data_IF_903173264422
#
_entry.id   IF_903173264422
#
_cell.length_a   1.000
_cell.length_b   1.000
_cell.length_c   1.000
_cell.angle_alpha   90.00
_cell.angle_beta   90.00
_cell.angle_gamma   90.00
#
_symmetry.space_group_name_H-M   'P 1'
#
loop_
_entity.id
_entity.type
_entity.pdbx_description
1 polymer ?
#
# COMPACT_ATOMS: atom_id res chain seq x y z
N UNK A 1 14.02 -28.64 -8.94
CA UNK A 1 14.08 -26.95 -8.65
C UNK A 1 12.15 -26.74 -8.87
N UNK A 2 11.93 -26.80 -7.30
CA UNK A 2 10.44 -26.12 -7.52
C UNK A 2 10.10 -25.05 -8.72
N UNK A 3 8.98 -24.74 -9.16
CA UNK A 3 8.18 -24.05 -9.70
C UNK A 3 7.17 -23.25 -9.37
N UNK A 4 7.53 -21.93 -9.04
CA UNK A 4 6.27 -21.41 -8.46
C UNK A 4 5.29 -20.29 -9.76
N UNK A 5 4.43 -20.32 -9.92
CA UNK A 5 2.94 -19.45 -10.38
C UNK A 5 3.32 -18.20 -9.67
N UNK A 6 3.52 -16.91 -9.86
CA UNK A 6 2.93 -15.49 -9.00
C UNK A 6 2.26 -15.04 -10.19
N UNK A 7 0.59 -14.59 -9.75
CA UNK A 7 -0.22 -13.75 -10.36
C UNK A 7 -0.09 -12.49 -9.84
N UNK A 8 -0.27 -11.69 -10.47
CA UNK A 8 -0.35 -9.80 -9.99
C UNK A 8 1.48 -9.15 -9.97
N UNK A 9 1.75 -8.20 -10.36
CA UNK A 9 2.93 -7.51 -10.59
C UNK A 9 2.95 -6.21 -9.54
N UNK A 10 1.87 -6.44 -8.53
CA UNK A 10 1.92 -5.17 -7.58
C UNK A 10 3.12 -5.66 -6.50
N UNK A 11 3.48 -4.98 -5.69
CA UNK A 11 4.39 -4.66 -4.60
C UNK A 11 4.63 -5.86 -3.57
N UNK A 12 3.39 -6.83 -3.70
CA UNK A 12 3.54 -8.48 -2.77
C UNK A 12 4.47 -9.18 -3.71
N UNK A 13 3.78 -9.10 -5.44
CA UNK A 13 4.12 -10.40 -6.46
C UNK A 13 5.49 -10.05 -7.01
N UNK A 14 5.69 -8.55 -6.95
CA UNK A 14 6.90 -8.17 -7.87
C UNK A 14 8.40 -8.90 -6.53
N UNK A 15 8.04 -8.47 -5.71
CA UNK A 15 9.22 -8.72 -4.15
C UNK A 15 9.10 -10.46 -3.84
N UNK A 16 8.08 -10.92 -4.14
CA UNK A 16 8.28 -12.36 -3.61
C UNK A 16 8.89 -12.78 -5.03
N UNK A 17 8.93 -12.31 -5.99
CA UNK A 17 9.37 -13.20 -7.56
C UNK A 17 11.06 -12.85 -7.17
N UNK A 18 11.41 -11.55 -6.84
CA UNK A 18 12.78 -11.09 -6.77
C UNK A 18 13.04 -12.44 -5.87
N UNK A 19 12.51 -12.17 -4.60
CA UNK A 19 13.46 -13.29 -3.62
C UNK A 19 13.58 -14.59 -3.39
N UNK A 20 12.42 -15.31 -4.12
CA UNK A 20 12.44 -16.49 -4.44
C UNK A 20 13.45 -16.63 -5.62
N UNK A 21 13.49 -16.34 -7.08
CA UNK A 21 14.43 -16.03 -8.24
C UNK A 21 15.59 -16.00 -7.77
N UNK A 22 16.31 -15.09 -6.84
CA UNK A 22 17.48 -14.85 -5.79
C UNK A 22 18.12 -16.48 -5.43
N UNK A 23 16.85 -17.32 -5.17
CA UNK A 23 16.74 -18.03 -4.21
C UNK A 23 17.62 -19.32 -4.95
N UNK A 24 17.07 -19.31 -6.39
CA UNK A 24 17.00 -20.41 -7.34
C UNK A 24 16.11 -21.50 -7.20
N UNK A 25 14.80 -20.62 -7.19
CA UNK A 25 13.47 -21.16 -7.16
C UNK A 25 13.02 -20.71 -8.81
N UNK A 26 12.77 -21.68 -9.75
CA UNK A 26 11.98 -21.12 -11.21
C UNK A 26 10.71 -20.32 -10.36
N UNK A 27 10.64 -18.99 -11.94
CA UNK A 27 9.55 -18.52 -11.03
C UNK A 27 8.92 -17.69 -12.56
N UNK A 28 7.34 -17.94 -12.58
CA UNK A 28 7.01 -17.48 -13.55
C UNK A 28 5.80 -16.17 -13.28
N UNK A 29 6.01 -14.71 -13.36
CA UNK A 29 5.00 -13.85 -13.05
C UNK A 29 4.45 -13.13 -13.72
N UNK A 30 3.16 -13.53 -13.82
CA UNK A 30 1.88 -13.37 -14.18
C UNK A 30 1.61 -11.80 -13.95
N UNK A 31 1.18 -10.78 -14.89
CA UNK A 31 0.66 -9.87 -15.20
C UNK A 31 -0.54 -9.68 -16.08
N UNK A 32 -1.40 -9.03 -15.39
CA UNK A 32 -2.47 -8.29 -16.77
C UNK A 32 -2.79 -7.29 -17.85
N UNK A 33 -1.47 -6.33 -16.95
CA UNK A 33 -1.35 -4.91 -17.82
C UNK A 33 -0.01 -5.21 -18.47
N UNK A 34 -0.04 -4.56 -19.56
CA UNK A 34 1.32 -4.85 -20.25
C UNK A 34 2.50 -4.16 -20.26
N UNK A 35 2.05 -2.95 -19.50
CA UNK A 35 3.42 -1.85 -19.04
C UNK A 35 2.82 -2.13 -17.53
N UNK A 36 4.13 -1.05 -16.79
CA UNK A 36 3.85 -0.40 -15.61
C UNK A 36 3.29 1.32 -15.81
N UNK A 37 1.96 1.41 -16.74
CA UNK A 37 2.01 2.64 -16.53
C UNK A 37 0.65 3.24 -15.70
N UNK A 38 0.27 2.64 -14.96
CA UNK A 38 -0.83 2.20 -14.03
C UNK A 38 0.01 3.05 -12.93
N UNK A 39 -1.23 4.24 -13.02
CA UNK A 39 -1.24 5.31 -12.23
C UNK A 39 -1.80 4.93 -10.92
N UNK A 40 -0.50 4.05 -10.09
CA UNK A 40 -0.60 4.02 -8.19
C UNK A 40 -1.05 5.75 -7.43
N UNK A 41 -1.68 5.36 -6.48
CA UNK A 41 -2.56 6.39 -6.09
C UNK A 41 -1.77 6.91 -4.58
N UNK A 42 -1.26 5.49 -4.21
CA UNK A 42 -0.60 5.20 -2.66
C UNK A 42 1.39 5.77 -2.94
N UNK A 43 1.71 6.25 -3.18
CA UNK A 43 3.10 6.83 -2.99
C UNK A 43 3.96 6.60 -1.44
N UNK A 44 3.33 6.53 -0.73
CA UNK A 44 4.12 6.02 0.90
C UNK A 44 4.90 5.14 0.86
N UNK A 45 5.99 5.47 1.16
CA UNK A 45 6.95 4.20 1.67
C UNK A 45 6.79 4.76 2.73
N UNK A 46 6.59 3.91 3.65
CA UNK A 46 6.77 3.96 5.56
C UNK A 46 8.55 3.44 5.57
N UNK A 47 9.04 4.08 6.59
CA UNK A 47 9.91 3.37 7.60
C UNK A 47 10.20 1.90 6.98
N UNK A 48 9.41 1.12 7.54
CA UNK A 48 9.26 -0.34 7.98
C UNK A 48 9.06 -0.58 5.76
N UNK A 49 8.40 -0.63 5.04
CA UNK A 49 8.66 -0.88 3.84
C UNK A 49 9.95 -0.52 3.25
N UNK A 50 10.54 0.90 3.70
CA UNK A 50 12.17 0.99 3.13
C UNK A 50 13.40 0.34 4.09
N UNK A 51 12.94 -0.53 5.17
CA UNK A 51 13.69 -1.54 5.65
C UNK A 51 13.65 -2.96 5.02
N UNK A 52 12.06 -2.62 4.43
CA UNK A 52 11.84 -4.74 3.88
C UNK A 52 12.88 -4.25 2.63
N UNK A 53 13.12 -3.38 1.72
CA UNK A 53 13.80 -3.09 0.83
C UNK A 53 15.56 -3.58 1.08
N UNK A 54 15.70 -2.99 1.82
CA UNK A 54 16.91 -2.58 2.50
C UNK A 54 17.17 -4.65 2.87
N UNK A 55 16.72 -4.69 3.52
CA UNK A 55 16.41 -6.65 3.88
C UNK A 55 16.94 -7.41 2.33
N UNK A 56 15.65 -7.40 1.24
CA UNK A 56 16.07 -7.47 0.32
C UNK A 56 17.32 -7.69 -1.04
N UNK A 57 18.21 -6.77 -0.04
CA UNK A 57 18.90 -5.86 -1.26
C UNK A 57 18.36 -5.12 -2.37
N UNK A 58 17.21 -4.70 -1.74
CA UNK A 58 16.78 -3.69 -3.24
C UNK A 58 16.52 -1.92 -2.92
N UNK A 59 18.06 -1.81 -1.97
CA UNK A 59 18.06 -0.05 -1.78
C UNK A 59 18.51 0.92 -3.02
N UNK A 60 19.18 -0.07 -3.97
CA UNK A 60 19.60 0.75 -5.36
C UNK A 60 18.43 0.40 -5.87
N UNK A 61 17.36 0.25 -6.16
CA UNK A 61 16.47 0.26 -6.79
C UNK A 61 15.39 1.07 -6.80
N UNK A 62 15.62 1.38 -5.05
CA UNK A 62 14.76 2.47 -4.43
C UNK A 62 15.16 3.71 -5.04
N UNK A 63 16.98 3.95 -5.25
CA UNK A 63 17.60 4.95 -5.09
C UNK A 63 17.18 5.71 -6.49
N UNK A 64 17.74 4.72 -7.15
CA UNK A 64 17.11 4.98 -8.51
C UNK A 64 15.78 5.20 -9.38
N UNK A 65 14.91 5.92 -8.77
CA UNK A 65 13.59 5.95 -9.03
C UNK A 65 13.58 7.55 -8.44
N UNK A 66 12.35 8.47 -9.26
CA UNK A 66 11.78 9.20 -9.02
C UNK A 66 10.76 9.37 -7.36
N UNK A 67 11.76 9.72 -6.63
CA UNK A 67 11.13 10.19 -5.23
C UNK A 67 11.76 11.68 -4.72
N UNK A 68 10.90 11.73 -3.33
CA UNK A 68 10.89 12.74 -2.37
C UNK A 68 11.08 12.11 -1.22
N UNK A 69 11.56 12.35 -0.10
CA UNK A 69 11.47 12.08 1.26
C UNK A 69 10.69 13.56 2.19
N UNK A 70 9.78 12.40 2.98
CA UNK A 70 9.21 13.71 3.64
C UNK A 70 9.68 14.61 4.53
N UNK A 71 9.67 15.60 4.60
CA UNK A 71 10.72 16.43 5.91
C UNK A 71 9.52 16.52 7.16
N UNK A 72 7.97 16.28 6.97
CA UNK A 72 7.09 16.54 8.07
C UNK A 72 5.71 16.47 7.92
N UNK A 73 4.85 16.04 8.88
CA UNK A 73 3.52 16.53 9.24
C UNK A 73 2.98 17.18 9.34
N UNK A 74 2.02 18.11 8.64
CA UNK A 74 1.18 19.10 8.99
C UNK A 74 0.05 19.11 9.45
N UNK A 75 -0.77 19.33 10.47
CA UNK A 75 -2.12 19.13 10.46
C UNK A 75 -2.75 20.43 10.58
N UNK A 76 -3.23 20.66 9.87
CA UNK A 76 -4.13 22.10 9.58
C UNK A 76 -5.68 21.64 10.21
N UNK A 77 -6.13 22.15 11.36
CA UNK A 77 -7.74 22.58 11.50
C UNK A 77 -7.81 23.84 11.65
N UNK A 78 -9.21 24.25 10.93
CA UNK A 78 -10.45 25.13 10.63
C UNK A 78 -9.15 26.35 9.72
N UNK A 79 -8.06 26.19 8.79
CA UNK A 79 -7.27 26.38 7.93
C UNK A 79 -5.90 26.70 8.56
N UNK A 80 -5.97 26.44 9.67
CA UNK A 80 -4.46 27.04 10.47
C UNK A 80 -3.77 25.74 10.90
N UNK A 81 -2.41 25.68 10.99
CA UNK A 81 -1.32 24.54 11.12
C UNK A 81 -1.66 24.59 12.47
N UNK A 82 -1.91 23.97 13.20
CA UNK A 82 -2.35 23.64 14.64
C UNK A 82 -1.12 22.54 15.16
N UNK A 83 -0.65 22.08 14.30
CA UNK A 83 0.53 21.07 14.81
C UNK A 83 1.29 20.78 13.75
N UNK A 84 2.92 20.47 14.10
CA UNK A 84 3.96 19.79 13.08
C UNK A 84 4.06 19.01 13.52
N UNK A 85 5.00 17.85 12.98
CA UNK A 85 5.83 16.84 13.34
C UNK A 85 6.91 16.85 12.34
N UNK A 86 8.22 16.54 12.58
CA UNK A 86 9.18 16.76 12.09
C UNK A 86 9.62 15.03 11.74
N UNK A 87 9.32 14.52 10.35
CA UNK A 87 9.95 13.83 9.84
C UNK A 87 11.21 13.00 10.92
N UNK A 88 11.70 12.11 11.45
CA UNK A 88 12.66 12.06 12.27
C UNK A 88 13.73 11.37 11.08
N UNK A 89 14.77 11.59 10.84
CA UNK A 89 16.09 11.75 9.65
C UNK A 89 17.07 12.49 10.78
N UNK A 90 18.38 11.65 9.98
CA UNK A 90 19.31 12.17 10.11
C UNK A 90 20.18 11.13 11.62
N UNK A 91 20.00 10.83 12.70
CA UNK A 91 20.49 9.42 13.07
C UNK A 91 19.95 8.11 12.59
N UNK A 92 21.45 7.41 13.32
CA UNK A 92 21.38 5.89 12.34
C UNK A 92 20.22 4.76 12.74
N UNK A 93 19.66 4.37 12.35
CA UNK A 93 18.37 3.60 12.00
C UNK A 93 17.46 4.28 12.01
N UNK A 94 17.02 5.57 12.18
CA UNK A 94 16.40 6.66 11.66
C UNK A 94 15.79 6.63 9.98
N UNK A 95 15.19 5.79 9.41
CA UNK A 95 14.94 6.13 7.83
C UNK A 95 13.86 6.75 8.27
N UNK A 96 13.31 7.61 7.00
CA UNK A 96 12.25 8.42 6.73
C UNK A 96 11.49 7.93 5.63
N UNK A 97 9.92 8.44 6.03
CA UNK A 97 9.03 8.56 4.99
C UNK A 97 9.67 8.78 3.20
N UNK A 98 9.14 7.71 1.76
CA UNK A 98 9.36 8.26 1.24
C UNK A 98 8.06 8.55 0.17
N UNK A 99 8.18 9.32 -0.52
CA UNK A 99 6.84 9.55 -1.12
C UNK A 99 7.70 9.09 -2.98
N UNK A 100 7.15 7.84 -3.17
CA UNK A 100 7.88 7.19 -4.36
C UNK A 100 7.03 7.08 -6.03
N UNK A 101 7.86 7.19 -6.89
CA UNK A 101 6.69 6.50 -8.31
C UNK A 101 6.96 5.24 -8.26
N UNK A 102 5.81 4.55 -7.74
CA UNK A 102 5.68 2.68 -7.24
C UNK A 102 5.66 2.30 -8.60
N UNK A 103 5.39 2.63 -9.80
CA UNK A 103 5.73 1.75 -10.99
C UNK A 103 7.01 1.98 -11.39
N UNK A 104 7.72 2.88 -11.28
CA UNK A 104 9.10 2.97 -11.50
C UNK A 104 9.56 1.93 -10.55
N UNK A 105 9.56 1.73 -9.25
CA UNK A 105 10.28 0.59 -8.34
C UNK A 105 9.73 -0.79 -8.67
N UNK A 106 8.61 -0.88 -9.26
CA UNK A 106 8.33 -2.35 -9.33
C UNK A 106 9.10 -2.75 -11.11
N UNK A 107 9.16 -1.85 -11.87
CA UNK A 107 10.12 -1.99 -12.86
C UNK A 107 11.18 -2.23 -12.47
N UNK A 108 11.77 -1.67 -11.80
CA UNK A 108 12.96 -2.01 -11.31
C UNK A 108 13.08 -3.22 -10.76
N UNK A 109 12.65 -4.05 -10.00
CA UNK A 109 12.30 -4.84 -9.09
C UNK A 109 12.46 -6.28 -10.31
N UNK A 110 11.49 -6.00 -11.60
CA UNK A 110 11.11 -6.59 -12.47
C UNK A 110 12.39 -7.03 -13.63
N UNK A 111 13.58 -5.94 -13.73
CA UNK A 111 14.54 -6.01 -14.11
C UNK A 111 15.78 -6.61 -13.60
N UNK A 112 15.69 -5.96 -12.87
CA UNK A 112 16.58 -6.68 -11.36
C UNK A 112 16.26 -8.59 -11.52
N UNK A 113 14.84 -8.77 -11.38
CA UNK A 113 14.51 -9.86 -11.27
C UNK A 113 14.95 -10.89 -12.60
N UNK A 114 14.77 -10.00 -13.80
CA UNK A 114 15.21 -10.32 -15.13
C UNK A 114 16.82 -10.99 -15.51
N UNK A 115 17.63 -10.66 -14.39
CA UNK A 115 19.04 -11.20 -14.20
C UNK A 115 19.13 -12.41 -13.85
N UNK A 116 18.23 -13.17 -13.15
CA UNK A 116 18.30 -14.64 -13.04
C UNK A 116 17.53 -15.63 -14.44
N UNK A 117 18.29 -16.84 -14.17
CA UNK A 117 18.19 -17.40 -15.21
C UNK A 117 16.85 -18.11 -15.04
N UNK A 118 16.00 -18.07 -14.46
CA UNK A 118 15.11 -19.20 -13.72
C UNK A 118 13.88 -18.07 -13.45
N UNK A 119 14.20 -16.44 -14.17
CA UNK A 119 12.51 -15.64 -13.61
C UNK A 119 12.00 -15.53 -14.89
N UNK A 120 11.16 -15.69 -15.56
CA UNK A 120 10.41 -15.08 -16.48
C UNK A 120 9.26 -14.30 -15.72
N UNK A 121 8.98 -13.22 -17.04
CA UNK A 121 7.87 -12.51 -16.54
C UNK A 121 7.42 -12.57 -18.02
N UNK A 122 5.59 -12.31 -17.58
CA UNK A 122 4.56 -12.58 -18.47
C UNK A 122 3.54 -10.81 -18.64
N UNK A 123 3.73 -10.14 -19.08
CA UNK A 123 3.01 -8.75 -19.07
C UNK A 123 1.86 -9.46 -20.02
N UNK A 124 0.55 -8.53 -20.37
CA UNK A 124 -0.74 -9.00 -20.62
C UNK A 124 -0.91 -10.52 -20.63
N UNK A 125 -1.12 -10.78 -19.59
CA UNK A 125 -1.55 -12.32 -18.94
C UNK A 125 -2.38 -12.10 -18.36
N UNK A 126 -3.77 -12.46 -18.58
CA UNK A 126 -4.64 -12.92 -17.66
C UNK A 126 -5.38 -13.94 -17.17
N UNK A 127 -5.25 -14.17 -15.94
CA UNK A 127 -5.96 -15.12 -15.19
C UNK A 127 -7.43 -15.56 -15.77
N UNK A 128 -7.78 -16.97 -16.41
CA UNK A 128 -9.04 -16.95 -15.99
C UNK A 128 -9.83 -17.75 -15.19
N UNK A 129 -8.96 -18.86 -15.29
CA UNK A 129 -9.44 -19.67 -14.17
C UNK A 129 -8.22 -20.81 -14.24
N UNK A 130 -8.13 -21.85 -12.24
CA UNK A 130 -6.96 -22.64 -11.95
C UNK A 130 -7.64 -23.99 -12.60
N UNK A 131 -5.80 -24.27 -12.57
CA UNK A 131 -5.67 -26.02 -13.33
C UNK A 131 -5.32 -26.75 -12.03
N UNK A 132 -6.45 -27.46 -12.02
CA UNK A 132 -6.62 -28.48 -10.80
C UNK A 132 -5.96 -30.04 -11.22
N UNK A 133 -5.74 -30.70 -10.23
CA UNK A 133 -5.23 -31.96 -10.38
C UNK A 133 -5.99 -32.57 -9.09
N UNK A 134 -6.78 -33.30 -9.10
CA UNK A 134 -8.03 -33.61 -7.85
C UNK A 134 -8.40 -32.71 -7.56
N UNK A 135 -8.19 -32.33 -6.28
CA UNK A 135 -8.55 -30.77 -5.16
C UNK A 135 -6.86 -30.09 -4.97
N UNK A 136 -6.11 -30.46 -5.85
CA UNK A 136 -4.77 -29.24 -5.71
C UNK A 136 -4.45 -28.87 -6.89
N UNK A 137 -4.56 -27.28 -6.45
CA UNK A 137 -4.05 -26.53 -7.40
C UNK A 137 -2.82 -26.15 -8.28
N UNK A 138 -2.67 -26.70 -9.24
CA UNK A 138 -1.21 -27.13 -9.56
C UNK A 138 -0.80 -25.82 -10.52
N UNK A 139 -1.97 -25.21 -10.94
CA UNK A 139 -1.42 -23.51 -11.63
C UNK A 139 -2.82 -22.86 -11.94
N UNK A 140 -2.78 -22.15 -13.23
CA UNK A 140 -3.17 -20.90 -13.81
C UNK A 140 -3.35 -21.16 -15.36
N UNK A 141 -4.83 -21.07 -15.83
CA UNK A 141 -5.39 -20.90 -17.24
C UNK A 141 -5.28 -19.17 -17.27
N UNK A 142 -4.48 -18.62 -18.43
CA UNK A 142 -4.31 -17.49 -18.40
C UNK A 142 -4.38 -17.19 -20.27
N UNK A 143 -4.82 -15.54 -20.19
CA UNK A 143 -5.27 -15.37 -21.86
C UNK A 143 -4.46 -14.15 -21.94
N UNK A 144 -3.54 -13.82 -23.19
CA UNK A 144 -2.74 -12.74 -23.79
C UNK A 144 -3.05 -12.67 -25.19
N UNK A 145 -4.31 -11.25 -25.56
CA UNK A 145 -5.18 -11.04 -26.66
C UNK A 145 -5.87 -12.63 -27.14
N UNK A 146 -5.49 -13.11 -27.86
CA UNK A 146 -6.10 -14.44 -28.87
C UNK A 146 -5.49 -16.27 -28.62
N UNK A 147 -4.51 -15.84 -27.76
CA UNK A 147 -3.77 -16.91 -27.15
C UNK A 147 -3.98 -17.39 -25.66
N UNK A 148 -4.49 -18.17 -25.34
CA UNK A 148 -4.84 -19.07 -23.93
C UNK A 148 -3.62 -20.31 -23.49
N UNK A 149 -2.76 -20.24 -22.68
CA UNK A 149 -1.95 -20.80 -22.07
C UNK A 149 -2.19 -21.32 -20.50
N UNK A 150 -1.48 -22.69 -20.12
CA UNK A 150 -2.20 -23.05 -18.81
C UNK A 150 -0.72 -23.10 -18.34
N UNK A 151 -0.34 -22.53 -17.00
CA UNK A 151 1.24 -22.10 -16.35
C UNK A 151 1.14 -23.27 -15.44
N UNK A 152 2.08 -24.08 -15.14
CA UNK A 152 1.75 -24.79 -13.79
C UNK A 152 3.01 -24.83 -13.18
N UNK A 153 3.25 -25.66 -11.96
CA UNK A 153 4.33 -25.16 -11.03
C UNK A 153 3.39 -26.09 -9.94
N UNK A 154 4.39 -26.14 -8.65
CA UNK A 154 4.60 -26.68 -7.17
C UNK A 154 3.63 -25.55 -6.45
N UNK A 155 3.24 -24.58 -6.83
CA UNK A 155 2.86 -23.64 -5.88
C UNK A 155 2.20 -22.56 -6.78
N UNK A 156 0.88 -21.61 -6.68
CA UNK A 156 0.66 -20.57 -7.13
C UNK A 156 0.26 -19.43 -5.96
N UNK A 157 0.83 -18.25 -6.54
CA UNK A 157 1.11 -17.17 -5.45
C UNK A 157 0.06 -15.87 -5.82
N UNK A 158 -1.35 -15.93 -5.18
CA UNK A 158 -2.28 -15.09 -5.96
C UNK A 158 -1.90 -13.91 -4.81
N UNK A 159 -1.18 -12.52 -5.74
CA UNK A 159 -0.76 -11.30 -5.63
C UNK A 159 -1.60 -10.37 -6.16
N UNK A 160 -2.59 -11.17 -6.70
CA UNK A 160 -3.68 -9.87 -8.02
C UNK A 160 -4.84 -9.32 -7.35
N UNK A 161 -4.22 -8.58 -6.39
CA UNK A 161 -4.75 -7.55 -5.58
C UNK A 161 -6.37 -7.33 -4.68
N UNK A 162 -6.70 -6.25 -4.57
CA UNK A 162 -7.96 -6.11 -3.22
C UNK A 162 -9.44 -6.98 -4.15
N UNK A 163 -9.29 -6.96 -5.35
CA UNK A 163 -10.30 -7.60 -6.29
C UNK A 163 -10.55 -8.71 -6.32
N UNK A 164 -8.91 -9.74 -5.71
CA UNK A 164 -8.48 -10.81 -6.28
C UNK A 164 -9.48 -12.09 -6.50
N UNK A 165 -9.14 -12.10 -7.87
CA UNK A 165 -9.79 -13.59 -9.07
C UNK A 165 -9.29 -14.92 -8.62
N UNK A 166 -8.28 -14.78 -8.12
CA UNK A 166 -7.71 -16.23 -7.60
C UNK A 166 -8.33 -16.45 -6.71
N UNK A 167 -8.77 -15.63 -5.25
CA UNK A 167 -9.09 -15.68 -4.14
C UNK A 167 -10.72 -16.13 -4.01
N UNK A 168 -11.66 -15.54 -5.15
CA UNK A 168 -12.47 -16.01 -5.62
C UNK A 168 -12.85 -17.86 -6.68
N UNK A 169 -11.80 -18.01 -6.84
CA UNK A 169 -11.86 -19.23 -8.17
C UNK A 169 -11.51 -20.62 -6.98
N UNK A 170 -10.39 -19.85 -5.70
CA UNK A 170 -10.00 -21.05 -4.83
C UNK A 170 -11.17 -20.96 -3.37
N UNK A 171 -12.62 -20.53 -3.81
CA UNK A 171 -13.38 -20.39 -2.96
C UNK A 171 -12.68 -19.53 -1.37
N UNK A 172 -12.09 -19.03 -1.67
CA UNK A 172 -11.79 -18.30 -0.20
C UNK A 172 -12.27 -16.88 -0.01
N UNK A 173 -13.06 -16.98 1.54
CA UNK A 173 -13.83 -15.49 1.86
C UNK A 173 -12.90 -14.75 2.11
N UNK A 174 -13.20 -13.73 1.98
CA UNK A 174 -12.24 -12.22 2.81
C UNK A 174 -13.81 -11.51 3.62
N UNK A 175 -12.98 -11.61 4.71
CA UNK A 175 -14.23 -11.12 5.98
C UNK A 175 -13.76 -9.25 6.33
N UNK A 176 -14.62 -8.49 5.21
CA UNK A 176 -14.28 -7.29 5.24
C UNK A 176 -15.13 -6.62 6.91
N UNK A 177 -14.02 -5.58 7.26
CA UNK A 177 -14.65 -4.73 7.93
C UNK A 177 -15.53 -3.22 7.65
N UNK A 178 -16.70 -2.92 8.22
CA UNK A 178 -17.21 -2.11 8.17
C UNK A 178 -16.49 -0.59 7.66
N UNK A 179 -15.82 -0.50 6.39
CA UNK A 179 -15.08 0.94 6.08
C UNK A 179 -16.36 2.13 6.12
N UNK A 180 -16.11 2.79 6.95
CA UNK A 180 -16.74 4.39 6.60
C UNK A 180 -16.39 5.33 5.92
N UNK A 181 -15.29 4.84 4.88
CA UNK A 181 -15.24 6.24 4.19
C UNK A 181 -14.44 5.37 2.93
N UNK A 182 -15.05 6.30 1.94
CA UNK A 182 -14.09 5.67 0.56
C UNK A 182 -12.81 7.75 -0.01
N UNK A 183 -12.09 7.37 -0.83
CA UNK A 183 -11.51 8.80 -0.95
C UNK A 183 -11.63 8.90 -2.16
N UNK A 184 -11.40 10.06 -3.00
CA UNK A 184 -11.50 10.95 -4.34
C UNK A 184 -9.97 11.23 -3.98
N UNK A 185 -9.25 10.87 -5.33
CA UNK A 185 -7.82 11.21 -5.44
C UNK A 185 -7.95 12.39 -6.75
N UNK A 186 -7.38 13.49 -6.11
CA UNK A 186 -7.28 14.86 -7.20
C UNK A 186 -5.24 14.95 -7.49
N UNK A 187 -5.10 15.72 -8.61
CA UNK A 187 -3.59 16.07 -8.60
C UNK A 187 -3.89 17.41 -9.36
N UNK A 188 -3.17 18.05 -9.31
CA UNK A 188 -2.85 19.56 -9.86
C UNK A 188 -1.10 20.60 -9.45
N UNK A 189 -0.18 20.99 -10.54
CA UNK A 189 0.54 21.80 -10.27
C UNK A 189 0.85 21.47 -8.76
N UNK A 190 2.37 21.42 -8.31
CA UNK A 190 2.53 22.08 -7.16
C UNK A 190 3.08 23.60 -6.71
N UNK A 191 2.40 24.52 -6.10
CA UNK A 191 3.52 26.03 -5.87
C UNK A 191 4.83 25.80 -5.72
N UNK A 192 5.72 26.62 -5.62
CA UNK A 192 7.05 26.14 -5.73
C UNK A 192 7.52 26.37 -3.85
N UNK A 193 6.49 26.72 -3.24
CA UNK A 193 6.94 27.14 -1.77
C UNK A 193 6.93 25.71 -1.11
N UNK A 194 5.93 25.51 -1.94
CA UNK A 194 5.93 23.61 -1.67
C UNK A 194 6.92 22.53 -1.71
N UNK A 195 7.46 22.81 -3.19
CA UNK A 195 8.32 22.27 -3.61
C UNK A 195 9.87 22.06 -2.92
N UNK A 196 10.04 23.69 -1.79
CA UNK A 196 11.54 23.52 -1.15
C UNK A 196 11.17 22.48 0.16
N UNK A 197 10.45 21.94 0.43
CA UNK A 197 10.44 21.05 1.68
C UNK A 197 8.76 20.19 1.55
N UNK A 198 9.31 19.11 1.30
CA UNK A 198 8.12 17.71 1.59
C UNK A 198 7.43 17.78 3.08
N UNK A 199 6.15 18.34 2.94
CA UNK A 199 5.38 18.17 3.80
C UNK A 199 3.59 17.17 3.25
N UNK A 200 3.56 16.60 4.53
CA UNK A 200 2.17 16.42 4.44
C UNK A 200 1.62 16.50 4.95
N UNK A 201 0.48 17.33 4.42
CA UNK A 201 -0.60 18.02 5.07
C UNK A 201 -1.55 17.32 5.29
N UNK A 202 -2.31 17.37 6.61
CA UNK A 202 -3.60 16.87 6.98
C UNK A 202 -4.88 18.23 7.16
N UNK A 203 -5.68 18.30 6.34
CA UNK A 203 -6.44 19.35 6.56
C UNK A 203 -7.87 18.54 7.47
N UNK A 204 -8.37 19.00 8.16
CA UNK A 204 -9.54 18.49 8.78
C UNK A 204 -10.68 20.22 9.06
N UNK A 205 -11.91 20.63 8.60
CA UNK A 205 -12.69 21.49 8.56
C UNK A 205 -14.05 20.69 8.55
N UNK A 206 -14.61 20.11 10.21
CA UNK A 206 -15.63 19.90 10.40
C UNK A 206 -15.84 18.51 9.57
N UNK A 207 -16.54 18.85 8.24
CA UNK A 207 -17.35 17.93 7.30
C UNK A 207 -16.55 17.36 6.11
N UNK A 208 -15.31 18.48 6.00
CA UNK A 208 -13.85 18.25 4.92
C UNK A 208 -13.05 17.90 6.05
N UNK A 209 -12.34 16.75 5.63
CA UNK A 209 -11.40 16.18 5.59
C UNK A 209 -10.65 15.64 4.29
N UNK A 210 -9.34 16.32 3.92
CA UNK A 210 -8.68 15.88 3.05
C UNK A 210 -6.85 16.05 3.06
N UNK A 211 -5.90 15.56 2.82
CA UNK A 211 -4.95 15.40 2.63
C UNK A 211 -3.87 15.39 1.18
N UNK A 212 -2.50 16.68 1.39
CA UNK A 212 -2.28 16.71 0.25
C UNK A 212 -0.53 16.59 0.64
N UNK A 213 0.22 16.40 -0.05
CA UNK A 213 1.46 16.36 -0.30
C UNK A 213 2.38 16.67 -1.70
N UNK A 214 3.53 17.59 -2.23
CA UNK A 214 4.17 17.43 -2.93
C UNK A 214 4.56 15.91 -3.52
N UNK A 215 4.38 15.29 -4.89
CA UNK A 215 4.07 13.88 -5.13
C UNK A 215 5.79 13.99 -5.59
N UNK A 216 6.43 12.67 -6.22
CA UNK A 216 7.41 12.35 -6.58
C UNK A 216 7.53 13.08 -8.04
N UNK A 217 6.52 13.73 -8.96
CA UNK A 217 6.50 14.60 -10.11
C UNK A 217 6.36 16.12 -9.84
N UNK A 218 6.41 16.63 -8.90
CA UNK A 218 6.18 17.70 -8.73
C UNK A 218 5.15 18.32 -8.60
N UNK A 219 4.15 17.53 -8.48
CA UNK A 219 2.40 17.60 -8.53
C UNK A 219 2.02 17.64 -7.17
N UNK A 220 1.21 18.20 -6.57
CA UNK A 220 -0.08 18.21 -5.34
C UNK A 220 -0.62 16.70 -5.99
N UNK A 221 -0.41 15.75 -5.06
CA UNK A 221 -1.49 14.71 -4.38
C UNK A 221 -2.49 15.23 -3.43
N UNK A 222 -3.81 15.24 -4.16
CA UNK A 222 -4.75 15.45 -3.11
C UNK A 222 -5.64 13.99 -2.73
N UNK A 223 -5.87 14.18 -1.51
CA UNK A 223 -6.52 12.70 -1.18
C UNK A 223 -8.24 13.43 -0.17
N UNK A 224 -9.13 13.60 -0.91
CA UNK A 224 -10.52 13.80 0.10
C UNK A 224 -11.23 12.36 0.50
N UNK A 225 -11.67 12.62 1.47
CA UNK A 225 -12.21 11.66 2.09
C UNK A 225 -13.44 12.03 2.37
N UNK A 226 -14.79 10.58 1.84
CA UNK A 226 -15.85 11.03 1.82
C UNK A 226 -16.46 9.95 2.40
N UNK A 227 -17.75 10.19 3.25
CA UNK A 227 -18.17 8.68 3.38
C UNK A 227 -18.86 7.65 2.81
N UNK A 228 -18.82 6.43 2.96
CA UNK A 228 -18.83 5.67 2.17
C UNK A 228 -20.40 5.45 1.54
N UNK A 229 -19.90 5.39 0.07
CA UNK A 229 -21.21 5.37 -0.71
C UNK A 229 -21.64 6.65 -1.05
N UNK A 230 -20.58 7.88 -0.43
CA UNK A 230 -21.91 9.22 -0.89
C UNK A 230 -20.58 10.10 -1.82
N UNK A 231 -19.61 9.22 -2.04
CA UNK A 231 -18.44 10.03 -3.85
C UNK A 231 -19.41 9.91 -4.73
N UNK A 232 -20.64 9.12 -5.19
CA UNK A 232 -21.55 9.76 -6.70
C UNK A 232 -22.17 10.82 -6.39
N UNK A 233 -23.07 11.15 -5.27
CA UNK A 233 -23.58 12.31 -4.83
C UNK A 233 -22.65 13.53 -4.72
N UNK A 234 -21.91 13.38 -4.53
CA UNK A 234 -20.73 14.92 -4.56
C UNK A 234 -20.54 15.50 -5.57
N UNK A 235 -20.90 15.33 -6.74
CA UNK A 235 -21.30 15.32 -8.51
C UNK A 235 -20.32 16.31 -8.66
N UNK A 236 -20.93 17.58 -9.51
CA UNK A 236 -20.24 18.48 -10.09
C UNK A 236 -19.81 19.45 -8.92
N UNK A 237 -19.43 19.22 -7.83
CA UNK A 237 -19.22 20.44 -6.88
C UNK A 237 -17.33 21.15 -7.58
N UNK A 238 -17.13 22.65 -7.31
CA UNK A 238 -16.25 23.02 -7.40
C UNK A 238 -14.97 22.86 -6.64
N UNK A 239 -14.13 21.87 -6.82
CA UNK A 239 -13.57 20.94 -6.08
C UNK A 239 -12.27 21.92 -5.63
N UNK A 240 -12.37 23.14 -6.49
CA UNK A 240 -10.92 23.88 -5.92
C UNK A 240 -11.59 25.11 -5.41
N UNK A 241 -12.76 25.09 -5.24
CA UNK A 241 -13.25 26.24 -4.31
C UNK A 241 -13.80 25.00 -2.53
N UNK A 242 -13.99 24.00 -2.99
CA UNK A 242 -14.04 22.59 -1.62
C UNK A 242 -12.69 23.05 -1.03
N UNK A 243 -11.29 22.53 -1.92
CA UNK A 243 -10.30 22.81 -1.10
C UNK A 243 -9.81 23.87 -0.88
N UNK A 244 -10.19 25.25 -1.91
CA UNK A 244 -9.75 26.55 -0.90
C UNK A 244 -10.35 26.94 0.53
N UNK A 245 -11.61 26.49 0.43
CA UNK A 245 -12.27 26.49 1.98
C UNK A 245 -11.63 25.91 3.04
N UNK A 246 -11.14 24.67 2.81
CA UNK A 246 -10.56 24.09 3.68
C UNK A 246 -8.76 23.98 4.30
N UNK A 247 -8.14 24.16 3.24
CA UNK A 247 -6.83 24.71 3.25
C UNK A 247 -6.24 25.75 4.06
N UNK A 248 -4.79 25.78 4.26
CA UNK A 248 -4.24 26.96 4.88
C UNK A 248 -4.94 27.98 4.17
N UNK A 249 -4.89 29.04 4.75
CA UNK A 249 -5.37 30.51 4.16
C UNK A 249 -4.63 30.82 2.91
N UNK A 250 -3.17 30.60 2.97
CA UNK A 250 -1.73 30.92 2.37
C UNK A 250 -2.00 30.23 0.80
N UNK A 251 -3.26 28.74 0.42
CA UNK A 251 -3.16 27.88 -0.31
C UNK A 251 -4.41 28.40 -0.98
N UNK A 252 -5.03 29.02 -0.25
CA UNK A 252 -6.83 29.05 -1.22
C UNK A 252 -6.90 29.98 -2.28
N UNK A 253 -6.06 30.72 -2.33
CA UNK A 253 -5.71 31.84 -3.54
C UNK A 253 -5.32 30.61 -4.44
N UNK A 254 -4.54 29.96 -4.43
CA UNK A 254 -3.55 29.07 -5.49
C UNK A 254 -4.90 28.24 -6.00
N UNK A 255 -5.35 27.53 -4.90
CA UNK A 255 -6.11 26.22 -5.53
C UNK A 255 -7.29 26.82 -6.58
N UNK A 256 -7.49 28.14 -6.36
CA UNK A 256 -8.87 28.72 -7.14
C UNK A 256 -8.52 29.28 -8.57
N UNK A 257 -6.84 29.52 -8.76
CA UNK A 257 -6.05 29.86 -9.50
C UNK A 257 -6.01 28.76 -10.60
N UNK A 258 -5.68 28.03 -10.02
CA UNK A 258 -5.27 26.62 -10.39
C UNK A 258 -6.34 25.30 -11.01
N UNK A 259 -7.71 26.00 -10.61
CA UNK A 259 -9.25 25.06 -11.11
C UNK A 259 -8.88 24.10 -12.25
N UNK A 260 -8.44 24.91 -13.49
CA UNK A 260 -8.12 24.51 -14.76
C UNK A 260 -7.28 23.46 -14.86
N UNK A 261 -6.24 23.25 -13.99
CA UNK A 261 -5.57 22.10 -14.07
C UNK A 261 -5.98 21.21 -13.19
N UNK A 262 -6.58 21.14 -12.10
CA UNK A 262 -7.13 20.46 -10.88
C UNK A 262 -7.93 18.73 -12.76
N UNK A 263 -6.98 18.22 -11.96
CA UNK A 263 -7.53 16.81 -12.64
C UNK A 263 -8.32 15.71 -11.43
N UNK A 264 -8.90 14.81 -12.00
CA UNK A 264 -10.05 14.20 -11.04
C UNK A 264 -11.28 14.45 -10.97
N UNK A 265 -11.99 13.89 -10.20
CA UNK A 265 -12.08 12.87 -9.45
C UNK A 265 -11.96 12.08 -9.38
N UNK A 266 -11.05 10.82 -8.90
CA UNK A 266 -10.50 9.33 -9.52
C UNK A 266 -10.77 8.65 -8.09
N UNK A 267 -12.04 7.96 -7.89
CA UNK A 267 -12.84 6.98 -6.98
C UNK A 267 -11.73 6.11 -6.59
N UNK A 268 -11.83 6.09 -5.40
CA UNK A 268 -11.27 4.67 -4.66
C UNK A 268 -12.12 4.22 -3.76
N UNK A 269 -12.47 3.17 -3.88
CA UNK A 269 -13.70 1.90 -3.00
C UNK A 269 -12.20 1.75 -1.68
N UNK A 270 -12.53 2.30 -1.00
CA UNK A 270 -11.96 1.47 0.46
C UNK A 270 -12.34 0.05 0.78
N UNK A 271 -12.03 -0.86 0.66
CA UNK A 271 -11.63 -2.01 1.18
C UNK A 271 -11.27 -2.36 1.93
N UNK A 272 -11.37 -2.91 3.44
CA UNK A 272 -10.22 -3.39 4.48
C UNK A 272 -10.96 -4.90 5.01
N UNK A 273 -9.98 -5.85 5.10
CA UNK A 273 -10.30 -7.15 5.25
C UNK A 273 -9.33 -7.95 5.37
N UNK A 274 -9.40 -9.49 6.00
CA UNK A 274 -8.55 -10.20 5.74
C UNK A 274 -9.56 -11.65 5.75
N UNK A 275 -8.40 -12.47 4.94
CA UNK A 275 -8.77 -13.54 4.24
C UNK A 275 -8.95 -14.52 5.78
N UNK A 276 -9.77 -15.18 5.83
CA UNK A 276 -10.13 -16.04 7.66
C UNK A 276 -8.84 -17.29 7.17
N UNK A 277 -8.84 -17.65 5.56
CA UNK A 277 -7.63 -18.73 5.62
C UNK A 277 -6.89 -17.96 3.89
N UNK A 278 -5.40 -17.90 3.89
CA UNK A 278 -4.54 -17.47 3.36
C UNK A 278 -4.02 -18.36 2.52
N UNK A 279 -4.30 -20.01 2.35
CA UNK A 279 -4.27 -20.65 1.52
C UNK A 279 -5.22 -21.74 1.65
N UNK A 280 -4.70 -22.65 -0.14
CA UNK A 280 -5.60 -24.09 0.20
C UNK A 280 -4.35 -24.61 -0.50
N UNK A 281 -4.77 -25.93 -0.69
CA UNK A 281 -3.56 -26.90 -1.82
C UNK A 281 -3.34 -26.28 -2.77
N UNK A 282 -1.90 -25.60 -3.01
CA UNK A 282 -1.43 -25.67 -4.25
C UNK A 282 -1.70 -24.42 -4.22
N UNK A 283 -2.18 -23.04 -3.04
CA UNK A 283 -2.43 -21.62 -3.46
C UNK A 283 -2.16 -21.22 -2.47
N UNK A 284 -1.41 -19.42 -2.68
CA UNK A 284 -1.21 -18.75 -1.15
C UNK A 284 -1.71 -17.69 -2.01
N UNK A 285 -2.31 -16.78 -0.88
CA UNK A 285 -2.76 -15.30 -0.80
C UNK A 285 -1.67 -14.30 -0.69
N UNK A 286 -1.35 -13.45 -1.02
CA UNK A 286 -0.36 -12.10 -0.02
C UNK A 286 -0.76 -11.08 -0.48
N UNK A 287 -0.79 -9.80 -0.06
CA UNK A 287 -0.49 -8.61 -0.30
C UNK A 287 -2.46 -8.48 0.19
N UNK A 288 -2.30 -7.61 -0.90
CA UNK A 288 -4.06 -6.92 -0.92
C UNK A 288 -5.23 -8.17 -1.68
N UNK A 289 -4.36 -9.23 -1.76
CA UNK A 289 -5.66 -10.65 -2.04
C UNK A 289 -5.78 -11.50 -0.88
N UNK A 290 -4.71 -11.32 0.37
CA UNK A 290 -5.08 -11.87 1.61
C UNK A 290 -5.99 -10.85 2.66
N UNK A 291 -5.39 -9.69 2.49
CA UNK A 291 -5.52 -8.42 3.75
C UNK A 291 -5.41 -7.39 2.71
N UNK A 292 -6.57 -6.63 2.25
CA UNK A 292 -6.72 -5.68 1.49
C UNK A 292 -6.96 -4.30 3.09
N UNK A 293 -5.80 -2.99 2.16
CA UNK A 293 -5.80 -2.57 3.63
C UNK A 293 -6.12 -0.71 3.62
N UNK A 294 -6.75 0.27 4.29
CA UNK A 294 -7.06 1.43 4.12
C UNK A 294 -6.03 2.32 4.06
N UNK A 295 -6.12 3.26 3.11
CA UNK A 295 -4.94 3.95 2.14
C UNK A 295 -4.41 4.97 3.55
N UNK A 296 -4.86 5.06 4.48
CA UNK A 296 -4.46 5.84 5.34
C UNK A 296 -2.92 4.77 6.09
N UNK A 297 -2.00 6.04 6.03
CA UNK A 297 -0.73 5.72 6.91
C UNK A 297 0.02 4.46 5.38
N UNK A 298 -0.19 4.71 4.34
CA UNK A 298 -0.17 3.86 3.26
C UNK A 298 0.72 2.58 3.67
N UNK A 299 0.02 1.70 4.40
CA UNK A 299 0.21 0.85 4.78
C UNK A 299 0.23 -0.85 4.16
N UNK A 300 -0.51 -0.46 2.49
CA UNK A 300 -0.64 -1.47 1.81
C UNK A 300 0.72 -2.27 1.21
N UNK A 301 1.42 -1.11 0.42
CA UNK A 301 2.41 -1.48 0.16
C UNK A 301 3.91 -1.78 0.98
N UNK A 302 3.95 -1.25 2.01
CA UNK A 302 4.76 -1.92 3.17
C UNK A 302 4.34 -3.09 3.49
N UNK A 303 3.28 -3.44 3.95
CA UNK A 303 3.26 -5.41 4.48
C UNK A 303 3.15 -5.91 3.26
N UNK A 304 2.71 -5.79 1.77
CA UNK A 304 3.04 -6.26 0.94
C UNK A 304 4.66 -6.97 0.60
N UNK A 305 5.47 -6.06 0.97
CA UNK A 305 6.96 -5.88 0.73
C UNK A 305 7.34 -7.15 2.09
N UNK A 306 6.99 -6.66 3.47
CA UNK A 306 6.98 -7.81 4.39
C UNK A 306 6.08 -9.01 4.48
N UNK A 307 5.59 -9.30 3.55
CA UNK A 307 4.87 -10.52 3.23
C UNK A 307 5.94 -11.52 2.57
N UNK A 308 6.48 -10.48 1.42
CA UNK A 308 7.65 -11.38 0.41
C UNK A 308 8.36 -11.75 1.40
N UNK A 309 9.16 -11.33 2.30
CA UNK A 309 10.51 -11.99 2.95
C UNK A 309 9.42 -12.95 3.77
N UNK A 310 8.55 -12.88 4.16
CA UNK A 310 8.34 -14.09 5.49
C UNK A 310 7.50 -15.26 4.22
N UNK A 311 6.91 -15.01 2.84
CA UNK A 311 7.03 -16.14 2.11
C UNK A 311 8.06 -16.31 1.40
N UNK A 312 9.33 -16.16 1.24
CA UNK A 312 11.04 -16.83 0.81
C UNK A 312 11.33 -17.64 2.41
N UNK A 313 11.12 -16.65 3.44
CA UNK A 313 12.02 -17.95 4.53
C UNK A 313 10.85 -18.40 5.08
N UNK A 314 9.94 -18.86 4.45
CA UNK A 314 8.92 -20.31 4.75
C UNK A 314 9.32 -21.12 3.75
N UNK A 315 9.37 -21.22 2.33
CA UNK A 315 9.60 -21.69 0.77
C UNK A 315 10.99 -22.32 0.85
N UNK A 316 11.96 -21.19 1.71
CA UNK A 316 13.59 -21.44 1.72
C UNK A 316 13.60 -22.65 2.56
N UNK A 317 13.01 -22.97 3.54
CA UNK A 317 12.88 -23.70 4.57
C UNK A 317 12.57 -25.40 4.15
N UNK A 318 12.10 -25.31 2.67
CA UNK A 318 11.55 -26.73 1.93
C UNK A 318 12.64 -27.32 1.47
N UNK A 319 13.72 -26.38 1.21
CA UNK A 319 14.69 -26.86 0.31
C UNK A 319 15.06 -26.66 -1.29
N UNK A 320 15.71 -26.95 -1.59
CA UNK A 320 16.51 -27.29 -2.78
C UNK A 320 15.49 -28.35 -3.81
N UNK A 321 15.00 -28.89 -3.37
CA UNK A 321 13.87 -30.29 -3.99
C UNK A 321 13.21 -29.69 -5.23
N UNK A 322 13.41 -30.63 -5.86
CA UNK A 322 12.49 -30.71 -7.45
C UNK A 322 11.01 -30.86 -7.26
N UNK A 323 10.81 -31.32 -6.22
CA UNK A 323 9.26 -31.25 -5.78
C UNK A 323 8.80 -31.43 -4.24
N UNK A 324 8.08 -30.32 -4.11
CA UNK A 324 8.19 -29.96 -2.63
C UNK A 324 7.18 -30.92 -2.44
N UNK A 325 7.32 -31.80 -0.74
CA UNK A 325 6.34 -32.46 -0.79
C UNK A 325 4.81 -31.96 0.22
N UNK A 326 3.98 -32.25 -0.16
CA UNK A 326 2.15 -31.80 -0.14
C UNK A 326 2.39 -31.11 1.40
N UNK A 327 2.62 -31.87 2.44
CA UNK A 327 2.60 -31.74 3.83
C UNK A 327 3.81 -30.50 4.37
N UNK A 328 4.96 -30.31 4.01
CA UNK A 328 5.79 -29.33 3.83
C UNK A 328 5.37 -28.44 3.23
N UNK A 329 4.86 -27.57 2.30
CA UNK A 329 4.58 -26.94 1.38
C UNK A 329 3.12 -26.25 2.36
N UNK A 330 2.15 -26.76 2.71
CA UNK A 330 1.09 -26.72 3.71
C UNK A 330 1.41 -26.14 5.21
N UNK A 331 2.12 -27.16 6.04
CA UNK A 331 3.09 -26.52 6.75
C UNK A 331 3.63 -24.85 6.76
N UNK A 332 4.69 -24.84 5.72
CA UNK A 332 4.72 -23.66 4.99
C UNK A 332 3.95 -22.41 4.89
N UNK A 333 3.12 -22.64 4.46
CA UNK A 333 1.85 -21.90 3.63
C UNK A 333 1.01 -21.62 4.87
N UNK A 334 0.89 -22.39 6.07
CA UNK A 334 0.00 -22.13 7.39
C UNK A 334 1.18 -20.98 8.22
N UNK A 335 2.63 -21.61 8.28
CA UNK A 335 3.24 -20.42 8.57
C UNK A 335 3.39 -18.79 8.16
N UNK A 336 3.42 -19.18 6.88
CA UNK A 336 3.31 -17.50 6.36
C UNK A 336 1.95 -16.75 6.81
N UNK A 337 0.52 -17.85 7.05
CA UNK A 337 -0.12 -16.53 7.69
C UNK A 337 -0.08 -16.71 9.37
N UNK A 338 0.29 -17.52 10.06
CA UNK A 338 0.68 -17.72 11.26
C UNK A 338 1.56 -16.23 11.95
N UNK A 339 3.17 -16.03 10.47
CA UNK A 339 3.44 -15.03 11.28
C UNK A 339 3.20 -13.35 10.45
N UNK A 340 2.25 -13.50 9.70
CA UNK A 340 2.20 -12.34 9.35
C UNK A 340 0.61 -11.88 9.58
N UNK A 341 -0.23 -12.21 10.11
CA UNK A 341 -1.60 -11.93 10.62
C UNK A 341 -1.95 -11.26 11.40
N UNK A 342 -1.09 -11.74 12.76
CA UNK A 342 -1.49 -10.44 13.94
C UNK A 342 -0.83 -9.33 13.59
N UNK A 343 0.45 -8.68 12.86
CA UNK A 343 0.74 -7.69 12.27
C UNK A 343 -0.58 -7.27 11.37
N UNK A 344 -0.77 -7.76 10.79
CA UNK A 344 -2.26 -6.85 9.69
C UNK A 344 -3.17 -7.19 10.13
N UNK A 345 -3.59 -7.83 11.43
CA UNK A 345 -4.67 -7.28 12.30
C UNK A 345 -4.79 -6.26 12.86
N UNK A 346 -3.43 -5.80 13.29
CA UNK A 346 -3.08 -4.80 14.83
C UNK A 346 -2.60 -3.27 13.65
N UNK A 347 -2.72 -3.64 12.39
CA UNK A 347 -2.26 -2.71 11.75
C UNK A 347 -3.58 -2.18 11.20
N UNK A 348 -4.31 -2.95 10.60
CA UNK A 348 -5.84 -2.32 9.94
C UNK A 348 -6.78 -2.19 11.56
N UNK A 349 -6.48 -2.28 13.19
CA UNK A 349 -6.84 -1.84 14.02
C UNK A 349 -6.88 -0.36 14.29
N UNK A 350 -5.12 -0.38 14.36
CA UNK A 350 -4.45 1.02 14.31
C UNK A 350 -5.50 2.25 13.38
N UNK A 351 -5.32 1.59 12.00
CA UNK A 351 -6.07 2.41 10.72
C UNK A 351 -7.33 2.65 11.23
N UNK A 352 -8.26 1.90 11.45
CA UNK A 352 -9.49 1.93 11.77
C UNK A 352 -10.10 2.95 13.18
N UNK A 353 -9.10 2.73 14.19
CA UNK A 353 -9.38 3.94 15.29
C UNK A 353 -8.76 5.02 15.11
N UNK A 354 -7.85 5.23 14.47
CA UNK A 354 -7.58 6.37 13.98
C UNK A 354 -8.49 7.75 12.64
N UNK A 355 -9.40 6.62 12.58
CA UNK A 355 -10.27 7.06 11.70
C UNK A 355 -11.74 7.28 12.65
N UNK A 356 -11.93 6.71 13.39
CA UNK A 356 -13.13 6.36 14.49
C UNK A 356 -12.78 7.79 15.48
N UNK A 357 -11.62 8.07 15.52
CA UNK A 357 -11.57 9.09 16.70
C UNK A 357 -11.42 10.58 16.03
N UNK A 358 -11.41 10.64 14.40
CA UNK A 358 -11.15 11.26 13.60
C UNK A 358 -12.89 12.11 13.67
N UNK A 359 -13.73 10.86 13.56
CA UNK A 359 -15.25 10.95 12.88
C UNK A 359 -15.71 10.90 14.62
N UNK A 360 -15.63 10.48 15.35
CA UNK A 360 -16.05 10.90 16.62
C UNK A 360 -15.57 12.88 17.09
N UNK A 361 -14.55 13.12 16.75
CA UNK A 361 -14.34 14.39 16.93
C UNK A 361 -15.00 15.28 15.92
N UNK A 362 -15.14 15.19 15.22
CA UNK A 362 -16.13 15.64 14.10
C UNK A 362 -17.44 15.67 13.81
N UNK A 363 -18.41 14.52 14.15
CA UNK A 363 -19.41 14.44 14.60
C UNK A 363 -20.68 15.05 14.82
N UNK A 364 -20.22 15.98 15.99
CA UNK A 364 -20.70 17.32 16.61
C UNK A 364 -20.19 18.54 16.94
N UNK A 365 -20.92 19.72 16.69
CA UNK A 365 -20.41 21.18 17.09
C UNK A 365 -19.50 21.27 18.50
N UNK A 366 -20.44 20.74 19.26
CA UNK A 366 -20.43 20.71 20.65
C UNK A 366 -19.30 19.85 21.39
N UNK A 367 -18.65 18.77 20.45
CA UNK A 367 -17.28 18.17 20.19
C UNK A 367 -16.32 18.76 19.76
N UNK A 368 -16.46 19.25 18.52
CA UNK A 368 -15.63 19.53 17.74
C UNK A 368 -14.87 21.11 18.62
N UNK A 369 -15.85 22.03 18.55
CA UNK A 369 -15.02 22.96 19.12
C UNK A 369 -13.84 22.96 20.34
N UNK A 370 -14.21 22.41 21.16
CA UNK A 370 -13.46 22.14 22.35
C UNK A 370 -12.08 21.29 22.14
N UNK A 371 -12.63 20.43 21.21
CA UNK A 371 -11.29 19.61 20.35
C UNK A 371 -10.60 20.59 19.23
N UNK A 372 -10.67 21.48 18.51
CA UNK A 372 -9.84 22.34 18.04
C UNK A 372 -9.40 23.22 19.22
N UNK A 373 -9.85 23.75 20.53
CA UNK A 373 -9.01 24.67 21.00
C UNK A 373 -8.14 24.02 21.89
N UNK A 374 -8.21 22.83 22.30
CA UNK A 374 -7.47 21.45 23.05
C UNK A 374 -6.24 21.46 22.21
N UNK A 375 -6.28 21.24 20.76
CA UNK A 375 -5.41 20.70 19.77
C UNK A 375 -4.77 22.18 19.83
N UNK A 376 -5.23 23.11 19.75
CA UNK A 376 -4.37 24.20 19.70
C UNK A 376 -3.70 24.59 20.79
N UNK A 377 -3.96 24.36 21.94
CA UNK A 377 -3.02 24.55 23.14
C UNK A 377 -2.06 23.69 23.44
N UNK A 378 -2.68 22.13 22.81
CA UNK A 378 -1.16 21.37 22.88
C UNK A 378 -0.34 21.42 21.76
N UNK A 379 -0.58 21.74 20.59
CA UNK A 379 0.14 22.37 19.83
C UNK A 379 1.24 23.32 19.90
N UNK A 380 0.89 24.14 20.98
CA UNK A 380 1.78 25.17 21.17
C UNK A 380 2.74 24.86 22.21
N UNK A 381 2.46 23.63 23.00
CA UNK A 381 3.03 23.30 23.98
C UNK A 381 4.30 22.13 23.50
N UNK A 382 4.51 21.98 21.96
CA UNK A 382 5.40 21.25 21.63
C UNK A 382 5.26 19.15 22.14
N UNK A 383 4.46 19.30 23.12
CA UNK A 383 4.32 17.45 23.69
C UNK A 383 3.72 17.06 22.81
N UNK A 384 2.83 17.26 21.60
CA UNK A 384 1.87 16.28 20.85
C UNK A 384 2.83 15.42 19.91
N UNK A 385 4.30 16.36 19.51
CA UNK A 385 4.99 15.76 18.50
C UNK A 385 5.68 14.04 18.88
N UNK A 386 5.84 13.92 20.04
CA UNK A 386 6.76 12.88 20.03
C UNK A 386 5.57 12.06 21.23
N UNK A 387 4.40 12.30 21.51
CA UNK A 387 3.31 11.31 21.34
C UNK A 387 2.75 10.97 20.42
N UNK A 388 2.53 11.63 18.82
CA UNK A 388 2.29 11.08 17.96
C UNK A 388 3.35 10.09 17.18
N UNK A 389 4.55 10.57 17.23
CA UNK A 389 5.66 9.66 16.60
C UNK A 389 5.14 8.48 17.75
N UNK A 390 5.21 8.74 18.76
CA UNK A 390 5.15 7.16 19.82
C UNK A 390 4.10 6.08 19.51
N UNK A 391 2.69 7.20 19.07
CA UNK A 391 1.53 6.30 18.79
C UNK A 391 2.04 5.85 17.05
N UNK A 392 1.99 6.49 16.29
CA UNK A 392 2.07 5.92 15.14
C UNK A 392 3.67 5.16 14.55
N UNK A 393 4.21 4.92 15.82
CA UNK A 393 5.24 3.87 15.62
C UNK A 393 5.14 2.23 14.86
N UNK A 394 3.78 1.31 15.10
CA UNK A 394 3.20 0.35 14.56
C UNK A 394 3.31 0.71 13.04
N UNK A 395 2.36 1.90 12.71
CA UNK A 395 2.67 1.59 11.15
C UNK A 395 3.34 2.29 10.52
N UNK A 396 4.75 3.15 11.36
CA UNK A 396 6.14 3.69 10.50
C UNK A 396 7.13 2.43 10.59
N UNK A 397 7.18 2.20 11.83
CA UNK A 397 8.55 0.96 11.81
C UNK A 397 8.08 -0.73 11.29
N UNK A 398 7.12 -0.73 11.89
CA UNK A 398 6.11 -2.22 11.47
C UNK A 398 5.89 -2.65 13.51
N UNK A 399 4.91 -3.58 13.37
CA UNK A 399 4.84 -4.46 15.03
C UNK A 399 5.39 -5.35 14.90
N UNK A 400 5.67 -6.09 14.12
CA UNK A 400 6.53 -7.45 14.41
C UNK A 400 7.97 -7.10 13.93
N UNK A 401 9.13 -7.73 14.33
CA UNK A 401 10.24 -7.99 13.47
C UNK A 401 10.10 -8.66 12.36
N UNK A 402 10.66 -8.05 10.97
CA UNK A 402 10.50 -8.86 9.97
C UNK A 402 11.82 -9.07 9.45
N UNK A 403 12.76 -10.05 9.05
CA UNK A 403 13.99 -9.88 8.33
C UNK A 403 14.39 -11.24 7.69
N UNK A 404 14.99 -11.33 6.37
CA UNK A 404 15.42 -11.76 5.36
C UNK A 404 16.47 -13.32 6.07
N UNK A 405 16.26 -14.10 6.18
CA UNK A 405 16.83 -15.28 6.65
C UNK A 405 18.00 -15.56 4.92
N UNK A 406 19.32 -15.97 5.75
CA UNK A 406 20.60 -15.56 4.86
C UNK A 406 20.59 -17.18 4.07
#
# INVERSE_FOLDING_TARGET
>A
MGHVIIVGAGPAGVATAFLLAQRGIQVSLLEQETRFDRVFRGEGLMPSGVAALQEMGLADCLAGIPQRRLDAWDFCIEQQRRMRVVEPQGAPGQIPTHLIHQSALLKAIVERSQTFPHFQFYPGWQVQSLVLSGDHIQGVKARCGNETRDFTGDLVIAADGRYSRLRKLAGLALNQAATQFDVLWFKLPAPTELLCETVFTVCLQRQRQFAFYPSWDGRLQIGWIVAKGQAQAMGDRDWAEEFAQASPKSLASYFRQQRHQLEGPIFLDVIVGQAPQWFTEGLLLIGDAAHPMAPNRAQGINMALRDAIVVCNQLRALGPSSVWLRDRLQNALQAVQTNRQPEITAAQHLQLEEWQKIAFFTASPLIYRPFVTLATLLGRLGLVEQAWLWQQRGLRQGITSVTLER
#
